data_IF_555300640568
#
_entry.id   IF_555300640568
#
_cell.length_a   1.000
_cell.length_b   1.000
_cell.length_c   1.000
_cell.angle_alpha   90.00
_cell.angle_beta   90.00
_cell.angle_gamma   90.00
#
_symmetry.space_group_name_H-M   'P 1'
#
loop_
_entity.id
_entity.type
_entity.pdbx_description
1 polymer ?
#
# COMPACT_ATOMS: atom_id res chain seq x y z
N UNK A 1 -10.64 16.21 -1.08
CA UNK A 1 -11.44 14.99 -2.24
C UNK A 1 -10.76 13.61 -1.89
N UNK A 2 -11.48 12.87 -1.62
CA UNK A 2 -10.99 11.14 -1.79
C UNK A 2 -10.72 10.43 -2.90
N UNK A 3 -9.67 10.99 -3.61
CA UNK A 3 -9.29 10.02 -4.69
C UNK A 3 -9.32 8.83 -5.05
N UNK A 4 -10.09 7.83 -4.33
CA UNK A 4 -10.02 6.33 -4.53
C UNK A 4 -9.28 5.82 -5.51
N UNK A 5 -8.23 5.23 -5.02
CA UNK A 5 -7.84 4.45 -6.04
C UNK A 5 -8.19 2.89 -6.35
N UNK A 6 -9.25 3.18 -7.79
CA UNK A 6 -9.49 1.61 -8.39
C UNK A 6 -8.92 0.79 -9.23
N UNK A 7 -8.33 -0.04 -8.39
CA UNK A 7 -7.55 -1.64 -9.04
C UNK A 7 -8.93 -1.55 -10.05
N UNK A 8 -8.68 -1.96 -11.45
CA UNK A 8 -9.72 -3.09 -12.50
C UNK A 8 -9.07 -3.77 -12.48
N UNK A 9 -8.92 -4.83 -13.27
CA UNK A 9 -8.96 -6.07 -14.24
C UNK A 9 -7.92 -5.44 -15.08
N UNK A 10 -8.49 -4.26 -15.74
CA UNK A 10 -7.23 -4.00 -16.85
C UNK A 10 -6.03 -3.19 -16.42
N UNK A 11 -6.02 -2.77 -15.26
CA UNK A 11 -4.58 -2.03 -13.97
C UNK A 11 -3.89 -3.48 -14.69
N UNK A 12 -4.37 -4.57 -13.79
CA UNK A 12 -3.94 -5.44 -13.63
C UNK A 12 -3.14 -6.10 -15.02
N UNK A 13 -3.60 -6.58 -15.92
CA UNK A 13 -3.28 -6.95 -17.66
C UNK A 13 -2.43 -6.10 -17.93
N UNK A 14 -2.51 -4.91 -17.72
CA UNK A 14 -1.82 -3.57 -17.95
C UNK A 14 -0.31 -3.65 -17.75
N UNK A 15 -0.32 -3.98 -16.16
CA UNK A 15 0.85 -4.41 -15.49
C UNK A 15 1.77 -5.93 -15.66
N UNK A 16 0.74 -6.90 -16.01
CA UNK A 16 1.62 -7.76 -16.47
C UNK A 16 2.00 -7.94 -18.07
N UNK A 17 1.32 -7.17 -18.74
CA UNK A 17 1.89 -6.64 -20.19
C UNK A 17 3.24 -5.85 -20.12
N UNK A 18 3.49 -4.92 -19.37
CA UNK A 18 4.32 -4.20 -19.21
C UNK A 18 5.43 -4.89 -18.34
N UNK A 19 5.13 -5.92 -17.50
CA UNK A 19 6.34 -6.50 -16.94
C UNK A 19 6.18 -5.54 -15.27
N UNK A 20 5.48 -4.50 -15.20
CA UNK A 20 5.30 -3.80 -13.62
C UNK A 20 4.40 -4.65 -12.21
N UNK A 21 4.28 -5.56 -12.41
CA UNK A 21 3.51 -6.31 -11.45
C UNK A 21 4.20 -6.16 -10.31
N UNK A 22 4.98 -5.99 -10.18
CA UNK A 22 5.64 -5.65 -8.70
C UNK A 22 5.51 -4.17 -8.33
N UNK A 23 5.78 -2.99 -9.24
CA UNK A 23 5.46 -1.84 -8.74
C UNK A 23 3.81 -1.31 -8.11
N UNK A 24 3.19 -2.20 -9.46
CA UNK A 24 1.68 -2.27 -8.41
C UNK A 24 1.16 -2.87 -7.20
N UNK A 25 1.96 -3.54 -6.92
CA UNK A 25 1.71 -4.69 -5.80
C UNK A 25 2.30 -3.94 -4.90
N UNK A 26 3.51 -3.03 -4.97
CA UNK A 26 4.06 -1.86 -4.12
C UNK A 26 3.17 -0.57 -3.52
N UNK A 27 2.45 -0.24 -4.62
CA UNK A 27 1.53 0.71 -4.37
C UNK A 27 0.38 0.35 -4.03
N UNK A 28 -0.06 -0.81 -4.17
CA UNK A 28 -1.44 -1.19 -3.11
C UNK A 28 -1.26 -1.55 -1.83
N UNK A 29 0.26 -2.21 -1.72
CA UNK A 29 0.90 -1.98 -0.11
C UNK A 29 0.99 -0.84 0.37
N UNK A 30 1.26 0.43 -0.16
CA UNK A 30 1.65 2.35 0.45
C UNK A 30 0.25 2.15 0.51
N UNK A 31 -0.79 2.21 -0.47
CA UNK A 31 -2.08 2.88 -0.30
C UNK A 31 -2.68 2.37 1.31
N UNK A 32 -2.02 0.97 1.01
CA UNK A 32 -3.30 0.22 2.47
C UNK A 32 -2.99 0.79 3.92
N UNK A 33 -1.32 0.61 3.60
CA UNK A 33 -0.27 1.18 5.31
C UNK A 33 -0.97 2.64 5.27
N UNK A 34 -0.94 3.32 4.41
CA UNK A 34 -1.29 5.19 4.66
C UNK A 34 -2.80 4.80 4.85
N UNK A 35 -3.87 4.12 4.46
CA UNK A 35 -5.35 4.17 4.67
C UNK A 35 -5.57 3.78 6.59
N UNK A 36 -4.01 2.94 6.61
CA UNK A 36 -4.58 2.12 8.31
C UNK A 36 -3.93 3.21 9.04
N UNK A 37 -2.92 4.25 8.62
CA UNK A 37 -1.96 5.07 9.89
C UNK A 37 -3.21 6.10 9.70
N UNK A 38 -3.58 6.85 8.98
CA UNK A 38 -5.27 7.92 8.88
C UNK A 38 -5.81 7.18 10.59
N UNK A 39 -6.27 6.34 9.92
CA UNK A 39 -7.44 5.24 10.82
C UNK A 39 -6.57 5.11 12.05
N UNK A 40 -5.53 4.90 12.70
CA UNK A 40 -4.79 4.67 13.91
C UNK A 40 -4.16 6.24 14.13
N UNK A 41 -4.51 7.06 13.65
CA UNK A 41 -3.72 8.47 14.19
C UNK A 41 -2.02 8.65 14.14
N UNK A 42 -1.45 8.13 12.63
CA UNK A 42 -0.49 7.84 12.54
C UNK A 42 0.47 6.50 13.82
N UNK A 43 -0.39 5.57 14.74
CA UNK A 43 0.32 4.92 15.11
C UNK A 43 0.57 3.51 14.72
N UNK A 44 1.97 3.63 14.35
CA UNK A 44 2.37 2.04 12.91
C UNK A 44 2.08 0.98 13.62
N UNK A 45 2.11 0.81 15.26
CA UNK A 45 2.01 -0.62 15.61
C UNK A 45 0.45 -0.92 15.72
N UNK A 46 -0.70 0.37 15.57
CA UNK A 46 -1.53 -0.33 15.46
C UNK A 46 -2.19 -0.36 13.81
N UNK A 47 -1.93 0.51 13.30
CA UNK A 47 -1.99 0.45 11.72
C UNK A 47 -1.52 -1.12 11.26
N UNK A 48 -0.19 -1.81 11.76
CA UNK A 48 0.04 -2.98 11.50
C UNK A 48 -0.80 -3.95 11.68
N UNK A 49 -1.44 -3.84 12.93
CA UNK A 49 -2.38 -4.89 13.41
C UNK A 49 -4.21 -4.95 12.52
N UNK A 50 -4.22 -3.55 12.31
CA UNK A 50 -5.39 -3.14 11.34
C UNK A 50 -5.21 -4.29 10.11
N UNK A 51 -3.79 -4.16 9.53
CA UNK A 51 -3.96 -4.46 8.41
C UNK A 51 -2.74 -6.06 8.22
N UNK A 52 -2.96 -6.65 9.11
CA UNK A 52 -2.39 -7.76 9.69
C UNK A 52 -0.74 -7.94 8.96
N UNK A 53 -0.08 -7.25 9.54
CA UNK A 53 1.46 -6.99 8.92
C UNK A 53 1.96 -6.77 10.18
N UNK A 54 3.27 -7.67 10.02
CA UNK A 54 4.03 -7.05 11.55
C UNK A 54 4.73 -5.85 10.92
N UNK A 55 5.16 -4.92 11.98
CA UNK A 55 5.45 -3.85 12.19
C UNK A 55 6.90 -3.28 11.61
N UNK A 56 7.73 -4.50 11.31
CA UNK A 56 8.94 -4.41 10.23
C UNK A 56 8.24 -4.03 9.08
N UNK A 57 7.72 -4.28 8.28
CA UNK A 57 7.07 -4.56 7.02
C UNK A 57 6.31 -3.39 6.71
N UNK A 58 5.50 -2.81 7.85
CA UNK A 58 5.11 -1.68 7.34
C UNK A 58 5.97 -0.29 7.60
N UNK A 59 6.87 -0.18 8.37
CA UNK A 59 8.17 0.51 7.87
C UNK A 59 9.14 0.05 6.79
N UNK A 60 9.16 -1.11 6.13
CA UNK A 60 9.80 -0.27 5.10
C UNK A 60 8.86 -0.56 3.61
N UNK A 61 7.48 -0.76 3.94
CA UNK A 61 6.66 -0.08 2.89
C UNK A 61 6.83 0.93 3.46
N UNK A 62 7.02 1.95 4.24
CA UNK A 62 6.69 3.48 4.18
C UNK A 62 8.01 4.10 3.63
N UNK A 63 9.36 3.46 3.96
CA UNK A 63 10.34 3.85 3.60
C UNK A 63 10.85 3.50 1.99
N UNK A 64 10.08 2.77 1.58
CA UNK A 64 9.97 2.84 0.17
C UNK A 64 9.22 3.40 -0.51
N UNK A 65 8.28 4.17 -0.03
CA UNK A 65 7.16 5.65 -0.44
C UNK A 65 8.38 6.74 -0.16
N UNK A 66 8.90 7.04 0.52
CA UNK A 66 9.89 7.93 0.88
C UNK A 66 10.92 8.69 0.25
N UNK A 67 11.22 7.21 -0.75
CA UNK A 67 12.36 7.72 -1.65
C UNK A 67 11.83 7.26 -3.03
#
# INVERSE_FOLDING_TARGET
>A
MLTGVILTERNIEDAINKGEVKSLIHHLENVVVQKALIKTRGNISQAAKLVNMNRGTVRNILKRAEG
#
